data_IF_268328108351
#
_entry.id   IF_268328108351
#
_cell.length_a   1.000
_cell.length_b   1.000
_cell.length_c   1.000
_cell.angle_alpha   90.00
_cell.angle_beta   90.00
_cell.angle_gamma   90.00
#
_symmetry.space_group_name_H-M   'P 1'
#
loop_
_entity.id
_entity.type
_entity.pdbx_description
1 polymer ?
#
# COMPACT_ATOMS: atom_id res chain seq x y z
N UNK A 1 18.94 -7.79 -8.97
CA UNK A 1 19.70 -7.40 -9.29
C UNK A 1 21.17 -7.17 -9.04
N UNK A 2 22.08 -8.14 -9.96
CA UNK A 2 23.81 -7.94 -10.01
C UNK A 2 24.31 -7.43 -11.54
N UNK A 3 24.07 -6.53 -11.85
CA UNK A 3 24.94 -6.10 -13.24
C UNK A 3 24.17 -4.18 -13.43
N UNK A 4 23.65 -3.61 -12.90
CA UNK A 4 23.67 -2.23 -13.62
C UNK A 4 22.87 -1.46 -12.71
N UNK A 5 23.61 -0.22 -12.27
CA UNK A 5 23.25 0.29 -11.60
C UNK A 5 22.83 1.54 -12.07
N UNK A 6 21.26 2.55 -11.60
CA UNK A 6 20.56 3.22 -11.93
C UNK A 6 19.15 3.08 -12.94
N UNK A 7 19.62 1.65 -13.32
CA UNK A 7 18.13 1.34 -14.19
C UNK A 7 16.95 0.82 -12.72
N UNK A 8 16.12 2.44 -12.76
CA UNK A 8 14.44 1.42 -12.07
C UNK A 8 13.68 0.70 -13.10
N UNK A 9 14.38 -0.54 -12.93
CA UNK A 9 13.49 -1.12 -14.26
C UNK A 9 12.25 -1.78 -14.11
N UNK A 10 10.94 -1.31 -14.29
CA UNK A 10 9.78 -1.65 -14.24
C UNK A 10 9.10 -1.98 -12.99
N UNK A 11 9.63 -1.81 -11.90
CA UNK A 11 8.92 -1.92 -10.89
C UNK A 11 7.83 -1.09 -10.16
N UNK A 12 8.44 0.21 -11.04
CA UNK A 12 6.98 1.57 -10.93
C UNK A 12 5.72 0.80 -11.07
N UNK A 13 5.07 0.35 -10.04
CA UNK A 13 4.01 -0.05 -10.13
C UNK A 13 2.91 0.94 -9.78
N UNK A 14 2.14 1.82 -10.31
CA UNK A 14 1.28 2.73 -10.34
C UNK A 14 0.14 1.48 -9.99
N UNK A 15 0.03 2.11 -8.69
CA UNK A 15 -1.70 1.38 -7.37
C UNK A 15 -2.26 2.20 -7.80
N UNK A 16 -3.93 1.24 -8.87
CA UNK A 16 -5.02 1.89 -8.88
C UNK A 16 -5.44 2.19 -7.55
N UNK A 17 -6.23 3.50 -7.21
CA UNK A 17 -7.50 3.60 -6.38
C UNK A 17 -7.93 2.59 -6.46
N UNK A 18 -7.72 1.85 -4.72
CA UNK A 18 -8.49 0.91 -4.54
C UNK A 18 -9.79 0.87 -4.23
N UNK A 19 -10.03 2.25 -3.64
CA UNK A 19 -10.87 2.76 -3.01
C UNK A 19 -11.76 3.04 -3.95
N UNK A 20 -11.67 3.62 -4.74
CA UNK A 20 -12.34 4.19 -6.23
C UNK A 20 -13.00 2.90 -6.92
N UNK A 21 -11.97 1.75 -6.82
CA UNK A 21 -12.57 0.51 -7.50
C UNK A 21 -13.25 -0.08 -6.34
N UNK A 22 -13.29 -0.30 -5.20
CA UNK A 22 -14.33 -0.90 -4.45
C UNK A 22 -16.02 -0.01 -4.58
N UNK A 23 -15.52 1.23 -4.96
CA UNK A 23 -16.46 1.96 -5.09
C UNK A 23 -17.21 1.98 -6.28
N UNK A 24 -16.79 1.99 -7.68
CA UNK A 24 -17.07 1.77 -8.81
C UNK A 24 -18.03 0.15 -9.32
N UNK A 25 -17.87 -1.01 -8.32
CA UNK A 25 -18.36 -1.83 -8.13
C UNK A 25 -19.59 -2.03 -7.29
N UNK A 26 -19.88 -0.97 -6.33
CA UNK A 26 -20.82 -0.96 -5.31
C UNK A 26 -20.60 -1.37 -4.29
N UNK A 27 -19.40 -1.25 -4.13
CA UNK A 27 -19.04 -1.78 -2.73
C UNK A 27 -18.28 -0.73 -1.89
N UNK A 28 -18.01 -0.71 -0.47
CA UNK A 28 -17.23 -0.03 0.39
C UNK A 28 -15.84 0.18 0.40
N UNK A 29 -15.14 0.92 0.17
CA UNK A 29 -13.76 1.67 -0.10
C UNK A 29 -12.84 2.34 1.12
N UNK A 30 -12.04 2.08 1.56
CA UNK A 30 -11.52 3.04 2.97
C UNK A 30 -9.58 2.91 2.28
N UNK A 31 -9.34 4.16 2.75
CA UNK A 31 -7.77 4.12 2.36
C UNK A 31 -7.16 4.68 3.77
N UNK A 32 -6.06 3.90 4.46
CA UNK A 32 -5.63 4.18 5.40
C UNK A 32 -4.41 4.39 5.56
N UNK A 33 -3.61 5.38 5.63
CA UNK A 33 -2.36 6.18 5.30
C UNK A 33 -1.72 5.83 6.95
N UNK A 34 -2.27 5.55 7.96
CA UNK A 34 -1.75 5.39 9.46
C UNK A 34 -2.11 4.60 10.38
N UNK A 35 -1.24 3.66 10.44
CA UNK A 35 -1.75 2.34 11.67
C UNK A 35 -2.88 2.92 12.70
N UNK A 36 -2.87 3.87 13.32
CA UNK A 36 -3.56 3.87 13.97
C UNK A 36 -5.46 4.66 13.56
N UNK A 37 -5.29 4.94 12.34
CA UNK A 37 -6.86 4.69 11.63
C UNK A 37 -7.34 4.07 11.25
N UNK A 38 -6.71 2.27 11.12
CA UNK A 38 -7.25 1.27 10.54
C UNK A 38 -7.94 0.64 11.52
N UNK A 39 -8.87 0.94 12.91
CA UNK A 39 -9.19 0.51 13.51
C UNK A 39 -10.92 0.75 13.29
N UNK A 40 -10.70 2.20 13.01
CA UNK A 40 -12.07 3.32 12.52
C UNK A 40 -12.45 2.99 10.97
N UNK A 41 -11.55 2.82 10.40
CA UNK A 41 -11.66 2.31 8.82
C UNK A 41 -12.62 0.91 9.00
N UNK A 42 -11.74 -0.28 9.44
CA UNK A 42 -12.30 -1.35 9.69
C UNK A 42 -13.65 -1.57 10.12
N UNK A 43 -13.94 -0.86 11.30
CA UNK A 43 -15.43 -0.74 11.92
C UNK A 43 -16.54 0.24 10.53
N UNK A 44 -16.33 0.82 10.15
CA UNK A 44 -16.97 1.78 9.01
C UNK A 44 -17.17 0.78 7.58
N UNK A 45 -16.31 -0.03 7.22
CA UNK A 45 -16.41 -1.50 6.65
C UNK A 45 -17.04 -2.79 6.65
N UNK A 46 -17.02 -2.73 8.33
CA UNK A 46 -17.80 -3.89 8.76
C UNK A 46 -19.53 -3.48 8.64
N UNK A 47 -19.37 -2.29 9.08
CA UNK A 47 -20.83 -1.89 9.70
C UNK A 47 -21.18 -1.03 8.40
N UNK A 48 -20.86 -0.88 6.72
CA UNK A 48 -21.47 -0.94 5.62
C UNK A 48 -22.26 -1.81 4.57
N UNK A 49 -21.85 -3.43 5.62
CA UNK A 49 -22.82 -4.26 4.84
C UNK A 49 -22.64 -4.79 3.73
N UNK A 50 -21.37 -4.25 3.31
CA UNK A 50 -21.01 -4.27 1.42
C UNK A 50 -19.84 -5.19 1.22
N UNK A 51 -19.59 -5.39 0.08
CA UNK A 51 -18.09 -6.13 0.06
C UNK A 51 -17.27 -5.19 0.07
N UNK A 52 -16.26 -5.00 0.57
CA UNK A 52 -15.55 -3.70 0.96
C UNK A 52 -13.65 -4.63 1.08
N UNK A 53 -13.20 -3.10 0.60
CA UNK A 53 -11.55 -2.88 0.38
C UNK A 53 -11.22 -1.88 1.16
N UNK A 54 -10.32 -2.26 1.94
CA UNK A 54 -9.30 -1.32 2.74
C UNK A 54 -8.00 -1.43 2.31
N UNK A 55 -7.75 -0.39 1.79
CA UNK A 55 -6.29 -0.01 1.21
C UNK A 55 -5.48 0.81 2.15
N UNK A 56 -4.18 -0.03 2.89
CA UNK A 56 -3.32 0.13 4.07
C UNK A 56 -1.91 0.89 2.81
N UNK A 57 -1.58 1.94 3.11
CA UNK A 57 -0.40 3.03 2.63
C UNK A 57 0.73 2.08 4.01
N UNK A 58 1.36 1.21 3.50
CA UNK A 58 2.73 1.18 4.02
C UNK A 58 3.99 2.45 3.20
N UNK A 59 4.72 2.50 4.24
CA UNK A 59 5.78 3.53 3.90
C UNK A 59 6.75 2.42 2.51
N UNK A 60 6.66 2.65 1.51
CA UNK A 60 8.14 1.89 0.90
C UNK A 60 9.53 2.01 1.35
N UNK A 61 9.82 2.36 2.51
CA UNK A 61 11.17 2.20 3.29
C UNK A 61 10.77 1.27 4.26
N UNK A 62 9.43 0.72 4.74
CA UNK A 62 9.11 -0.41 5.73
C UNK A 62 9.33 -2.16 4.67
N UNK A 63 9.99 -2.46 4.06
CA UNK A 63 10.30 -3.65 3.24
C UNK A 63 11.10 -4.47 3.88
N UNK A 64 10.78 -5.29 4.98
CA UNK A 64 11.76 -6.12 6.10
C UNK A 64 12.21 -5.90 7.43
N UNK A 65 12.40 -6.27 8.11
CA UNK A 65 12.67 -6.38 10.06
C UNK A 65 14.17 -5.93 9.73
N UNK A 66 14.94 -6.34 8.87
CA UNK A 66 16.19 -6.46 8.73
C UNK A 66 17.23 -5.03 7.71
N UNK A 67 17.00 -4.41 6.89
CA UNK A 67 17.36 -3.75 6.50
C UNK A 67 16.47 -1.93 5.67
N UNK A 68 16.36 -0.87 5.36
CA UNK A 68 15.78 -0.24 5.15
C UNK A 68 16.07 0.24 3.61
N UNK A 69 15.30 0.16 2.50
CA UNK A 69 15.65 0.49 1.71
C UNK A 69 16.97 1.40 1.23
N UNK A 70 16.70 2.52 1.76
CA UNK A 70 17.92 3.11 2.14
C UNK A 70 19.24 2.46 2.19
N UNK A 71 19.16 1.76 2.82
CA UNK A 71 20.66 0.67 3.29
C UNK A 71 21.01 -0.10 1.87
N UNK A 72 20.50 -0.25 1.32
CA UNK A 72 20.36 -0.87 -0.37
C UNK A 72 21.02 -0.40 -1.52
N UNK A 73 20.53 1.45 -0.86
CA UNK A 73 21.12 1.78 -2.31
C UNK A 73 22.42 2.64 -2.19
N UNK A 74 23.03 2.81 -0.46
CA UNK A 74 24.19 2.88 0.09
C UNK A 74 25.43 1.50 0.07
N UNK A 75 25.36 0.51 -0.37
CA UNK A 75 26.13 -0.25 -0.51
C UNK A 75 26.58 -1.12 -2.04
N UNK A 76 26.12 -0.04 -3.25
CA UNK A 76 26.31 -0.37 -4.38
C UNK A 76 27.54 0.38 -4.71
#
# INVERSE_FOLDING_TARGET
>A
EREYPGRVSATDLVNPDFKAFAQAYGGHGELVEKTEDFVAAFERARASGKPSIIEIKLDAEAITPTRTLTQIREKS
#
